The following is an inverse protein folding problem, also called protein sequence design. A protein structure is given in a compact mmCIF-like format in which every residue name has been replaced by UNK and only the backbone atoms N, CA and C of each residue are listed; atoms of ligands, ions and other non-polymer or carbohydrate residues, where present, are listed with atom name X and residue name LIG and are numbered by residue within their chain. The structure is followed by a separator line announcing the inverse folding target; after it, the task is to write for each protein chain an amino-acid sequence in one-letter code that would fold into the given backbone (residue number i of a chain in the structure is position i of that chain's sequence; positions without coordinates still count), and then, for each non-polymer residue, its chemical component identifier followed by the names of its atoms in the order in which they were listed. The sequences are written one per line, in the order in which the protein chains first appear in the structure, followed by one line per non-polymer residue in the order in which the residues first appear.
data_IF_457994418721
#
_entry.id   IF_457994418721
#
_cell.length_a   1.000
_cell.length_b   1.000
_cell.length_c   1.000
_cell.angle_alpha   90.00
_cell.angle_beta   90.00
_cell.angle_gamma   90.00
#
_symmetry.space_group_name_H-M   'P 1'
#
loop_
_entity.id
_entity.type
_entity.pdbx_description
1 polymer ?
#
# COMPACT_ATOMS: atom_id res chain seq x y z
N UNK A 1 -20.19 20.87 -13.57
CA UNK A 1 -19.13 21.26 -12.87
C UNK A 1 -19.02 22.07 -11.75
N UNK A 2 -20.50 23.64 -12.24
CA UNK A 2 -20.84 24.31 -11.77
C UNK A 2 -20.91 23.74 -9.85
N UNK A 3 -21.82 22.93 -10.62
CA UNK A 3 -22.61 22.14 -9.20
C UNK A 3 -21.91 21.84 -8.36
N UNK A 4 -20.66 20.99 -8.22
CA UNK A 4 -19.58 20.12 -7.73
C UNK A 4 -19.16 21.77 -6.85
N UNK A 5 -18.87 22.87 -7.31
CA UNK A 5 -18.35 23.77 -6.33
C UNK A 5 -19.17 24.47 -5.30
N UNK A 6 -21.08 24.27 -6.01
CA UNK A 6 -21.54 24.91 -5.19
C UNK A 6 -22.34 24.00 -3.81
N UNK A 7 -21.88 22.38 -4.20
CA UNK A 7 -22.07 21.50 -3.23
C UNK A 7 -21.05 21.92 -1.67
N UNK A 8 -19.93 21.81 -2.78
CA UNK A 8 -19.07 22.16 -1.12
C UNK A 8 -19.65 23.50 -0.33
N UNK A 9 -19.33 24.35 -1.05
CA UNK A 9 -20.14 26.27 -0.48
C UNK A 9 -21.19 25.88 0.52
N UNK A 10 -22.27 25.12 0.40
CA UNK A 10 -23.25 25.25 0.72
C UNK A 10 -23.07 23.77 2.02
N UNK A 11 -23.77 23.93 3.37
CA UNK A 11 -23.43 23.24 4.32
C UNK A 11 -24.15 21.92 3.60
N UNK A 12 -23.96 20.64 4.31
CA UNK A 12 -24.67 19.43 3.92
C UNK A 12 -26.57 20.04 4.45
N UNK A 13 -26.63 20.41 5.75
CA UNK A 13 -27.62 20.53 6.38
C UNK A 13 -28.88 21.39 5.42
N UNK A 14 -28.75 22.19 4.59
CA UNK A 14 -29.49 22.98 3.84
C UNK A 14 -29.99 22.49 2.24
N UNK A 15 -29.13 21.31 1.86
CA UNK A 15 -29.59 20.38 0.94
C UNK A 15 -30.63 19.49 1.04
N UNK A 16 -31.52 19.34 -0.10
CA UNK A 16 -32.61 18.46 -0.53
C UNK A 16 -32.33 17.14 0.09
N UNK A 17 -33.17 16.37 0.50
CA UNK A 17 -32.66 14.87 0.26
C UNK A 17 -31.94 14.01 -0.75
N UNK A 18 -32.30 14.46 -2.16
CA UNK A 18 -31.82 14.14 -3.39
C UNK A 18 -30.79 14.66 -3.23
N UNK A 19 -30.49 16.11 -3.12
CA UNK A 19 -29.01 16.46 -3.07
C UNK A 19 -27.75 15.84 -2.33
N UNK A 20 -28.50 15.59 -0.58
CA UNK A 20 -27.33 15.08 0.42
C UNK A 20 -27.16 13.50 -0.16
N UNK A 21 -28.31 12.81 -0.79
CA UNK A 21 -27.53 11.40 -1.18
C UNK A 21 -26.52 11.36 -2.39
N UNK A 22 -26.73 12.42 -3.47
CA UNK A 22 -25.87 12.50 -4.43
C UNK A 22 -24.62 12.74 -3.92
N UNK A 23 -24.42 14.05 -3.15
CA UNK A 23 -23.55 14.17 -2.60
C UNK A 23 -22.55 13.17 -1.75
N UNK A 24 -23.53 12.65 -0.76
CA UNK A 24 -22.80 11.68 -0.26
C UNK A 24 -21.99 10.20 -1.00
N UNK A 25 -23.01 9.90 -1.88
CA UNK A 25 -22.30 9.17 -2.84
C UNK A 25 -21.16 9.56 -3.28
N UNK A 26 -20.99 10.74 -3.98
CA UNK A 26 -19.73 11.42 -4.62
C UNK A 26 -18.84 11.36 -3.85
N UNK A 27 -18.99 12.13 -2.43
CA UNK A 27 -17.84 11.77 -1.06
C UNK A 27 -17.20 10.21 -0.53
N UNK A 28 -18.14 9.50 -1.02
CA UNK A 28 -17.91 8.05 -0.42
C UNK A 28 -17.20 7.71 -1.75
N UNK A 29 -17.28 8.04 -2.65
CA UNK A 29 -16.76 7.23 -3.94
C UNK A 29 -15.38 8.06 -4.02
N UNK A 30 -14.97 9.25 -3.78
CA UNK A 30 -13.72 9.62 -3.78
C UNK A 30 -12.94 9.16 -2.83
N UNK A 31 -13.38 9.11 -1.51
CA UNK A 31 -12.92 8.56 -0.52
C UNK A 31 -12.17 6.72 -0.96
N UNK A 32 -13.00 6.15 -1.30
CA UNK A 32 -12.68 4.71 -1.71
C UNK A 32 -11.89 5.00 -3.10
N UNK A 33 -11.70 5.93 -3.93
CA UNK A 33 -10.60 5.67 -4.93
C UNK A 33 -9.36 6.30 -4.14
N UNK A 34 -9.24 7.10 -3.65
CA UNK A 34 -8.17 7.62 -2.90
C UNK A 34 -7.87 6.66 -1.92
N UNK A 35 -8.29 5.61 -1.31
CA UNK A 35 -7.65 4.53 -0.45
C UNK A 35 -7.29 3.62 -1.25
N UNK A 36 -8.48 2.97 -2.65
CA UNK A 36 -7.84 2.25 -3.33
C UNK A 36 -5.90 2.44 -4.37
N UNK A 37 -6.56 3.39 -4.59
CA UNK A 37 -5.20 4.18 -4.80
C UNK A 37 -3.96 4.30 -4.19
N UNK A 38 -3.95 4.63 -2.67
CA UNK A 38 -2.61 4.42 -2.07
C UNK A 38 -2.44 2.79 -1.69
N UNK A 39 -3.40 1.93 -1.94
CA UNK A 39 -3.85 0.59 -1.56
C UNK A 39 -2.29 0.07 -2.65
N UNK A 40 -2.76 0.58 -3.74
CA UNK A 40 -2.18 0.20 -4.91
C UNK A 40 -1.06 0.14 -5.00
N UNK A 41 -0.05 1.69 -4.87
CA UNK A 41 0.58 2.26 -4.57
C UNK A 41 1.77 1.27 -3.88
N UNK A 42 1.18 0.97 -2.39
CA UNK A 42 1.99 0.56 -1.25
C UNK A 42 2.10 -1.11 -1.72
N UNK A 43 1.31 -1.95 -2.50
CA UNK A 43 1.29 -3.01 -3.15
C UNK A 43 2.31 -3.22 -4.48
N UNK A 44 2.58 -2.46 -5.16
CA UNK A 44 3.31 -1.83 -6.20
C UNK A 44 4.85 -1.68 -5.23
N UNK A 45 4.79 -0.62 -4.69
CA UNK A 45 5.82 -0.86 -3.87
C UNK A 45 6.56 -2.20 -3.14
N UNK A 46 5.42 -2.57 -3.03
CA UNK A 46 6.27 -4.26 -2.00
C UNK A 46 7.08 -5.49 -3.46
N UNK A 47 6.08 -4.95 -4.64
CA UNK A 47 6.34 -5.62 -5.45
C UNK A 47 7.42 -5.52 -6.47
N UNK A 48 7.90 -4.13 -6.34
CA UNK A 48 9.22 -4.03 -7.02
C UNK A 48 10.44 -3.80 -6.14
N UNK A 49 10.32 -4.08 -4.30
CA UNK A 49 11.47 -4.49 -3.86
C UNK A 49 11.74 -5.88 -3.95
N UNK A 50 10.26 -6.41 -4.24
CA UNK A 50 10.73 -8.17 -3.71
C UNK A 50 11.69 -8.64 -5.68
N UNK A 51 10.83 -7.87 -6.39
CA UNK A 51 12.04 -8.13 -7.85
C UNK A 51 13.16 -7.76 -7.44
N UNK A 52 13.97 -6.22 -6.72
CA UNK A 52 14.60 -5.75 -6.38
C UNK A 52 15.72 -7.03 -5.75
N UNK A 53 15.25 -7.38 -4.86
CA UNK A 53 15.48 -8.62 -3.89
C UNK A 53 16.23 -9.72 -4.41
N UNK A 54 15.24 -10.19 -5.44
CA UNK A 54 15.71 -11.55 -6.50
C UNK A 54 16.85 -11.05 -7.46
N UNK A 55 16.76 -9.99 -8.13
CA UNK A 55 17.83 -9.54 -9.02
C UNK A 55 19.05 -9.25 -8.08
N UNK A 56 19.28 -8.91 -7.01
CA UNK A 56 20.11 -8.73 -5.84
C UNK A 56 20.76 -9.95 -5.23
N UNK A 57 19.70 -10.78 -5.18
CA UNK A 57 20.18 -12.26 -4.77
C UNK A 57 20.85 -13.05 -5.93
N UNK A 58 20.45 -12.90 -6.83
CA UNK A 58 21.00 -13.78 -8.27
C UNK A 58 22.30 -13.46 -8.53
N UNK A 59 23.00 -12.06 -8.16
CA UNK A 59 23.82 -11.31 -8.19
C UNK A 59 25.33 -12.15 -7.39
N UNK A 60 24.20 -12.54 -6.28
CA UNK A 60 25.02 -12.75 -5.19
C UNK A 60 25.85 -11.40 -4.12
N UNK A 61 25.24 -10.21 -4.38
CA UNK A 61 25.72 -9.29 -3.70
C UNK A 61 24.81 -8.94 -2.22
N UNK A 62 25.84 -9.89 -1.23
CA UNK A 62 25.11 -9.91 0.13
C UNK A 62 24.74 -8.47 0.51
N UNK A 63 25.49 -7.42 0.57
CA UNK A 63 25.32 -6.43 1.37
C UNK A 63 23.98 -5.39 1.00
N UNK A 64 23.70 -5.38 -0.47
CA UNK A 64 22.90 -5.39 -1.25
C UNK A 64 21.36 -5.89 -1.04
N UNK A 65 21.70 -7.05 -1.05
CA UNK A 65 20.59 -8.16 -0.56
C UNK A 65 19.89 -7.73 0.63
N UNK A 66 20.80 -7.80 2.05
CA UNK A 66 20.55 -7.41 2.91
C UNK A 66 19.75 -5.57 3.32
N UNK A 67 20.04 -5.15 2.72
CA UNK A 67 19.76 -3.50 2.61
C UNK A 67 18.22 -3.44 1.65
N UNK A 68 17.86 -4.16 0.41
CA UNK A 68 16.71 -4.19 0.04
C UNK A 68 15.87 -4.80 1.17
N UNK A 69 16.52 -6.02 1.74
CA UNK A 69 15.29 -6.76 2.41
C UNK A 69 14.82 -5.94 3.45
N UNK A 70 15.59 -4.81 4.35
CA UNK A 70 15.23 -4.28 5.23
C UNK A 70 14.34 -3.07 4.90
N UNK A 71 14.60 -2.65 3.29
CA UNK A 71 13.71 -2.03 3.03
C UNK A 71 11.81 -2.67 3.08
N UNK A 72 12.15 -3.88 2.62
CA UNK A 72 10.82 -4.41 2.25
C UNK A 72 10.25 -4.69 3.29
N UNK A 73 11.17 -5.54 4.36
CA UNK A 73 10.74 -5.96 5.79
C UNK A 73 9.64 -4.84 6.28
N UNK A 74 10.41 -3.28 6.39
CA UNK A 74 10.06 -2.17 6.47
C UNK A 74 8.30 -1.62 6.01
N UNK A 75 8.46 -1.86 4.38
CA UNK A 75 7.18 -1.74 3.79
C UNK A 75 6.07 -2.89 4.00
N UNK A 76 6.45 -4.12 4.30
CA UNK A 76 5.51 -5.33 4.64
C UNK A 76 4.64 -4.82 6.21
N UNK A 77 5.98 -4.89 7.19
CA UNK A 77 5.39 -3.77 8.03
C UNK A 77 4.23 -2.72 8.21
N UNK A 78 4.57 -2.19 7.88
CA UNK A 78 3.83 -0.67 7.45
C UNK A 78 2.53 -0.93 7.02
N UNK A 79 2.10 -1.88 5.67
CA UNK A 79 1.21 -2.35 5.13
C UNK A 79 0.13 -3.21 5.67
N UNK A 80 1.19 -4.21 6.61
CA UNK A 80 -0.23 -4.89 8.17
C UNK A 80 -0.67 -3.58 8.97
N UNK A 81 0.33 -2.82 9.37
CA UNK A 81 -0.31 -1.65 10.56
C UNK A 81 -1.85 -1.11 10.00
N UNK A 82 -1.71 -0.69 8.67
CA UNK A 82 -2.46 0.01 7.93
C UNK A 82 -3.54 -1.02 7.75
N UNK A 83 -3.20 -2.22 7.61
CA UNK A 83 -4.58 -3.31 7.02
C UNK A 83 -4.27 -3.30 6.03
N UNK A 84 -3.73 -3.60 4.71
CA UNK A 84 -3.73 -3.30 3.71
C UNK A 84 -3.68 -5.10 3.25
N UNK A 85 -2.53 -5.90 3.86
CA UNK A 85 -1.69 -7.00 3.95
C UNK A 85 -2.36 -7.93 5.39
N UNK A 86 -2.86 -9.03 5.88
CA UNK A 86 -3.14 -9.28 6.92
C UNK A 86 -1.74 -9.70 7.89
N UNK A 87 -1.75 -9.27 9.09
CA UNK A 87 -0.16 -9.54 9.56
C UNK A 87 0.05 -10.89 9.58
N UNK A 88 -0.20 -12.17 9.43
CA UNK A 88 0.55 -13.04 9.23
C UNK A 88 0.81 -13.35 8.46
N UNK A 89 0.37 -12.93 6.83
CA UNK A 89 0.89 -12.70 5.94
C UNK A 89 2.28 -11.97 5.82
N UNK A 90 2.00 -10.86 6.43
CA UNK A 90 3.59 -10.14 6.24
C UNK A 90 4.70 -10.72 6.96
N UNK A 91 4.29 -11.47 8.02
CA UNK A 91 5.23 -12.29 8.92
C UNK A 91 5.60 -13.27 8.38
N UNK A 92 4.72 -14.02 7.74
CA UNK A 92 4.92 -15.11 6.49
C UNK A 92 6.15 -14.77 5.73
N UNK A 93 5.69 -13.87 4.69
CA UNK A 93 6.43 -12.92 3.66
C UNK A 93 8.30 -12.75 4.03
N UNK A 94 8.08 -12.15 5.24
CA UNK A 94 9.27 -11.37 5.71
C UNK A 94 10.21 -12.76 6.25
N UNK A 95 9.93 -13.88 7.08
CA UNK A 95 10.26 -15.03 7.55
C UNK A 95 10.71 -16.21 5.83
N UNK A 96 10.66 -15.84 4.88
CA UNK A 96 10.79 -16.54 3.76
C UNK A 96 11.77 -16.06 2.64
N UNK A 97 11.86 -14.17 3.30
CA UNK A 97 12.63 -13.18 1.96
C UNK A 97 13.92 -13.47 3.47
N UNK A 98 13.89 -13.54 4.38
CA UNK A 98 15.19 -13.86 5.40
C UNK A 98 15.97 -14.95 5.35
N UNK A 99 15.25 -16.28 4.46
CA UNK A 99 15.97 -17.44 4.80
C UNK A 99 16.64 -17.39 3.39
N UNK A 100 15.76 -16.61 2.24
CA UNK A 100 16.64 -16.41 1.39
C UNK A 100 17.94 -15.63 1.21
N UNK A 101 17.65 -14.95 2.05
CA UNK A 101 18.96 -14.10 1.84
C UNK A 101 20.14 -14.39 2.92
N UNK A 102 19.84 -15.20 4.09
CA UNK A 102 20.69 -15.88 4.72
C UNK A 102 21.16 -17.66 4.53
N UNK A 103 20.45 -17.75 3.26
CA UNK A 103 21.38 -18.70 2.37
C UNK A 103 22.49 -18.02 1.57
N UNK A 104 22.47 -17.17 1.30
CA UNK A 104 23.45 -16.28 0.56
C UNK A 104 24.39 -16.06 1.44
N UNK A 105 24.73 -15.85 2.52
CA UNK A 105 25.57 -15.62 3.78
C UNK A 105 26.26 -17.32 4.04
N UNK A 106 25.43 -18.52 3.65
CA UNK A 106 25.95 -20.03 4.05
C UNK A 106 26.63 -20.36 2.15
N UNK A 107 25.97 -19.82 1.30
CA UNK A 107 26.63 -20.21 -0.11
C UNK A 107 28.07 -19.39 0.03
#
# INVERSE_FOLDING_TARGET
MANKVNIKIKKVADLKPEEKLAWRRDYLSRKTARKSEHNVRVKENISNLNRTLRQVTATGDQAKATETLQKLQSALDKAAKVGIMHKRTASRRKRRLSKSVAALKTA
#
